data_IF_979554709577
#
_entry.id   IF_979554709577
#
_cell.length_a   1.000
_cell.length_b   1.000
_cell.length_c   1.000
_cell.angle_alpha   90.00
_cell.angle_beta   90.00
_cell.angle_gamma   90.00
#
_symmetry.space_group_name_H-M   'P 1'
#
loop_
_entity.id
_entity.type
_entity.pdbx_description
1 polymer ?
2 non-polymer ?
3 non-polymer ?
4 water ?
#
# COMPACT_ATOMS: atom_id res chain seq x y z
N UNK A 5 7.57 -8.34 23.81
CA UNK A 5 7.03 -8.95 22.55
C UNK A 5 7.62 -8.31 21.30
N UNK A 6 8.24 -9.14 20.43
CA UNK A 6 8.85 -8.64 19.19
C UNK A 6 7.81 -8.14 18.21
N UNK A 7 8.16 -7.06 17.52
CA UNK A 7 7.28 -6.49 16.51
C UNK A 7 7.37 -7.44 15.30
N UNK A 8 6.27 -8.10 14.96
CA UNK A 8 6.30 -9.02 13.83
C UNK A 8 5.76 -8.45 12.50
N UNK A 9 6.64 -8.37 11.50
CA UNK A 9 6.28 -7.88 10.17
C UNK A 9 6.16 -9.02 9.17
N UNK A 10 5.01 -9.10 8.50
CA UNK A 10 4.82 -10.13 7.49
C UNK A 10 4.95 -9.48 6.13
N UNK A 11 5.85 -9.98 5.29
CA UNK A 11 6.02 -9.40 3.95
C UNK A 11 5.80 -10.47 2.90
N UNK A 12 4.71 -10.33 2.15
CA UNK A 12 4.40 -11.28 1.11
C UNK A 12 4.51 -10.57 -0.24
N UNK A 13 4.22 -11.29 -1.31
CA UNK A 13 4.28 -10.70 -2.63
C UNK A 13 4.65 -11.73 -3.67
N UNK A 14 4.36 -11.44 -4.93
CA UNK A 14 4.70 -12.37 -5.99
C UNK A 14 6.20 -12.54 -6.12
N UNK A 15 6.61 -13.52 -6.92
CA UNK A 15 8.02 -13.77 -7.13
C UNK A 15 8.63 -12.56 -7.88
N UNK A 16 9.79 -12.10 -7.40
CA UNK A 16 10.53 -10.96 -7.97
C UNK A 16 9.78 -9.64 -7.84
N UNK A 17 8.90 -9.55 -6.85
CA UNK A 17 8.11 -8.36 -6.59
C UNK A 17 8.92 -7.28 -5.86
N UNK A 18 10.02 -7.68 -5.25
CA UNK A 18 10.84 -6.73 -4.50
C UNK A 18 10.77 -6.97 -2.99
N UNK A 19 10.04 -8.00 -2.59
CA UNK A 19 9.88 -8.34 -1.17
C UNK A 19 11.16 -8.79 -0.48
N UNK A 20 12.07 -9.43 -1.20
CA UNK A 20 13.34 -9.85 -0.60
C UNK A 20 14.16 -8.59 -0.33
N UNK A 21 14.27 -7.74 -1.34
CA UNK A 21 15.02 -6.49 -1.22
C UNK A 21 14.43 -5.58 -0.16
N UNK A 22 13.10 -5.41 -0.20
CA UNK A 22 12.42 -4.54 0.76
C UNK A 22 12.70 -5.02 2.18
N UNK A 23 12.58 -6.34 2.37
CA UNK A 23 12.81 -6.96 3.66
C UNK A 23 14.23 -6.71 4.14
N UNK A 24 15.20 -6.87 3.24
CA UNK A 24 16.59 -6.66 3.58
C UNK A 24 16.89 -5.20 3.91
N UNK A 25 16.36 -4.29 3.10
CA UNK A 25 16.56 -2.85 3.32
C UNK A 25 15.99 -2.41 4.67
N UNK A 26 14.90 -3.06 5.09
CA UNK A 26 14.27 -2.75 6.36
C UNK A 26 15.15 -3.34 7.47
N UNK A 27 15.71 -4.50 7.19
CA UNK A 27 16.59 -5.20 8.11
C UNK A 27 17.87 -4.41 8.33
N UNK A 28 18.37 -3.83 7.24
CA UNK A 28 19.60 -3.03 7.24
C UNK A 28 19.40 -1.71 7.97
N UNK A 29 18.20 -1.15 7.87
CA UNK A 29 17.86 0.13 8.50
C UNK A 29 17.71 0.04 10.03
N UNK A 30 17.35 -1.14 10.54
CA UNK A 30 17.18 -1.31 11.97
C UNK A 30 18.40 -1.99 12.62
N UNK A 31 19.37 -2.37 11.79
CA UNK A 31 20.58 -3.01 12.28
C UNK A 31 20.42 -4.35 12.97
N UNK A 32 21.14 -4.50 14.09
CA UNK A 32 21.13 -5.72 14.90
C UNK A 32 19.75 -6.05 15.50
N UNK A 33 18.81 -5.13 15.33
CA UNK A 33 17.48 -5.29 15.90
C UNK A 33 16.43 -6.09 15.11
N UNK A 34 16.83 -6.66 13.98
CA UNK A 34 15.89 -7.45 13.20
C UNK A 34 16.38 -8.84 12.86
N UNK A 35 15.45 -9.80 12.90
CA UNK A 35 15.71 -11.18 12.53
C UNK A 35 14.84 -11.39 11.28
N UNK A 36 15.48 -11.73 10.17
CA UNK A 36 14.82 -11.95 8.90
C UNK A 36 14.76 -13.44 8.49
N UNK A 37 13.53 -13.99 8.46
CA UNK A 37 13.26 -15.39 8.08
C UNK A 37 12.55 -15.49 6.71
N UNK A 38 13.30 -15.84 5.65
CA UNK A 38 12.71 -15.96 4.31
C UNK A 38 12.09 -17.33 4.10
N UNK A 39 10.77 -17.38 4.08
CA UNK A 39 10.06 -18.65 3.88
C UNK A 39 10.38 -19.35 2.54
N UNK A 40 10.88 -18.59 1.56
CA UNK A 40 11.23 -19.18 0.27
C UNK A 40 12.45 -20.13 0.37
N UNK A 41 13.01 -20.28 1.57
CA UNK A 41 14.14 -21.20 1.79
C UNK A 41 13.72 -22.41 2.61
N UNK A 42 12.44 -22.45 2.96
CA UNK A 42 11.89 -23.53 3.77
C UNK A 42 11.12 -24.58 2.96
N UNK A 43 11.59 -24.90 1.76
CA UNK A 43 10.93 -25.94 0.96
C UNK A 43 11.28 -27.25 1.64
N UNK A 44 10.36 -28.22 1.57
CA UNK A 44 10.61 -29.52 2.18
C UNK A 44 11.88 -30.12 1.61
N UNK A 45 12.64 -30.78 2.47
CA UNK A 45 13.88 -31.43 2.05
C UNK A 45 13.50 -32.66 1.24
N UNK A 46 13.68 -32.58 -0.06
CA UNK A 46 13.37 -33.69 -0.94
C UNK A 46 14.67 -34.28 -1.48
N UNK A 47 15.73 -34.13 -0.70
CA UNK A 47 17.04 -34.61 -1.11
C UNK A 47 17.21 -36.10 -1.39
N UNK A 48 16.30 -36.92 -0.87
CA UNK A 48 16.32 -38.36 -1.08
C UNK A 48 15.71 -38.74 -2.44
N UNK A 49 15.18 -37.77 -3.16
CA UNK A 49 14.56 -38.06 -4.46
C UNK A 49 15.42 -37.70 -5.66
N UNK A 50 15.27 -38.45 -6.77
CA UNK A 50 16.07 -38.15 -7.97
C UNK A 50 15.71 -36.76 -8.56
N UNK A 51 16.66 -36.17 -9.28
CA UNK A 51 16.48 -34.86 -9.90
C UNK A 51 15.20 -34.81 -10.76
N UNK A 52 14.94 -35.88 -11.51
CA UNK A 52 13.77 -35.96 -12.35
C UNK A 52 12.51 -35.62 -11.57
N UNK A 53 12.42 -36.15 -10.35
CA UNK A 53 11.25 -35.91 -9.51
C UNK A 53 11.28 -34.58 -8.76
N UNK A 54 12.46 -34.08 -8.41
CA UNK A 54 12.54 -32.77 -7.75
C UNK A 54 12.19 -31.69 -8.78
N UNK A 55 12.39 -32.01 -10.06
CA UNK A 55 12.09 -31.09 -11.16
C UNK A 55 10.61 -31.03 -11.54
N UNK A 56 9.83 -32.03 -11.11
CA UNK A 56 8.41 -32.04 -11.43
C UNK A 56 7.56 -31.32 -10.38
N UNK A 57 8.11 -31.19 -9.18
CA UNK A 57 7.43 -30.54 -8.07
C UNK A 57 7.02 -29.08 -8.34
N UNK A 58 5.80 -28.75 -7.98
CA UNK A 58 5.25 -27.39 -8.13
C UNK A 58 5.68 -26.60 -6.87
N UNK A 59 6.76 -25.85 -7.03
CA UNK A 59 7.36 -25.04 -5.98
C UNK A 59 6.64 -23.76 -5.68
N UNK A 60 5.38 -23.67 -6.09
CA UNK A 60 4.59 -22.48 -5.85
C UNK A 60 3.26 -22.84 -5.20
N UNK A 61 3.12 -24.13 -4.91
CA UNK A 61 1.93 -24.69 -4.25
C UNK A 61 2.28 -24.72 -2.75
N UNK A 62 1.33 -24.33 -1.88
CA UNK A 62 1.67 -24.37 -0.45
C UNK A 62 2.19 -25.69 0.09
N UNK A 63 1.87 -26.79 -0.60
CA UNK A 63 2.34 -28.10 -0.16
C UNK A 63 3.85 -28.34 -0.35
N UNK A 64 4.49 -27.50 -1.17
CA UNK A 64 5.92 -27.65 -1.39
C UNK A 64 6.71 -27.07 -0.21
N UNK A 65 6.02 -26.38 0.68
CA UNK A 65 6.66 -25.74 1.83
C UNK A 65 6.60 -26.51 3.16
N UNK A 66 7.70 -26.40 3.91
CA UNK A 66 7.81 -27.04 5.21
C UNK A 66 7.25 -26.05 6.22
N UNK A 67 5.93 -25.89 6.22
CA UNK A 67 5.28 -24.96 7.13
C UNK A 67 5.57 -25.31 8.59
N UNK A 68 5.54 -26.60 8.91
CA UNK A 68 5.80 -27.07 10.27
C UNK A 68 7.06 -26.44 10.81
N UNK A 69 8.14 -26.59 10.05
CA UNK A 69 9.46 -26.06 10.42
C UNK A 69 9.49 -24.54 10.50
N UNK A 70 8.97 -23.87 9.46
CA UNK A 70 8.97 -22.40 9.42
C UNK A 70 8.30 -21.80 10.66
N UNK A 71 7.13 -22.35 11.00
CA UNK A 71 6.35 -21.91 12.16
C UNK A 71 7.11 -22.23 13.46
N UNK A 72 7.81 -23.36 13.49
CA UNK A 72 8.58 -23.77 14.66
C UNK A 72 9.66 -22.71 14.93
N UNK A 73 10.30 -22.24 13.86
CA UNK A 73 11.33 -21.23 13.99
C UNK A 73 10.74 -19.85 14.29
N UNK A 74 9.61 -19.53 13.65
CA UNK A 74 8.97 -18.25 13.90
C UNK A 74 8.60 -18.14 15.39
N UNK A 75 8.17 -19.27 15.95
CA UNK A 75 7.79 -19.33 17.36
C UNK A 75 9.00 -19.37 18.30
N UNK A 76 10.12 -19.89 17.82
CA UNK A 76 11.34 -19.96 18.62
C UNK A 76 11.89 -18.55 18.83
N UNK A 77 11.93 -17.76 17.76
CA UNK A 77 12.43 -16.37 17.83
C UNK A 77 11.50 -15.51 18.69
N UNK A 78 10.21 -15.84 18.67
CA UNK A 78 9.22 -15.11 19.45
C UNK A 78 9.40 -15.34 20.93
N UNK A 79 10.14 -16.40 21.27
CA UNK A 79 10.40 -16.72 22.65
C UNK A 79 11.88 -16.45 22.97
N UNK A 80 12.51 -15.66 22.10
CA UNK A 80 13.90 -15.29 22.27
C UNK A 80 14.93 -16.39 22.03
N UNK A 81 14.59 -17.39 21.23
CA UNK A 81 15.51 -18.48 20.94
C UNK A 81 16.02 -18.32 19.51
N UNK A 82 17.28 -18.72 19.25
CA UNK A 82 17.86 -18.62 17.91
C UNK A 82 17.54 -19.90 17.12
N UNK A 83 17.75 -19.86 15.81
CA UNK A 83 17.48 -21.03 14.98
C UNK A 83 18.57 -21.25 13.93
N UNK A 84 18.65 -22.48 13.43
CA UNK A 84 19.60 -22.80 12.38
C UNK A 84 18.76 -22.87 11.11
N UNK A 85 18.63 -21.72 10.46
CA UNK A 85 17.84 -21.57 9.25
C UNK A 85 18.37 -22.36 8.06
N UNK A 86 17.53 -23.24 7.48
CA UNK A 86 17.94 -24.03 6.31
C UNK A 86 18.19 -23.10 5.13
N UNK A 87 18.94 -23.58 4.14
CA UNK A 87 19.22 -22.76 2.98
C UNK A 87 18.88 -23.58 1.75
N UNK A 88 17.97 -23.09 0.93
CA UNK A 88 17.63 -23.85 -0.26
C UNK A 88 18.61 -23.56 -1.41
N UNK A 89 19.08 -24.62 -2.05
CA UNK A 89 20.01 -24.53 -3.18
C UNK A 89 19.13 -24.50 -4.43
N UNK A 90 18.90 -23.31 -4.99
CA UNK A 90 18.05 -23.18 -6.17
C UNK A 90 18.69 -23.67 -7.46
N UNK A 91 20.00 -23.84 -7.44
CA UNK A 91 20.70 -24.33 -8.63
C UNK A 91 20.61 -25.85 -8.72
N UNK A 92 20.61 -26.52 -7.58
CA UNK A 92 20.55 -27.99 -7.58
C UNK A 92 19.13 -28.51 -7.31
N UNK A 93 18.24 -27.61 -6.90
CA UNK A 93 16.84 -27.92 -6.59
C UNK A 93 16.67 -28.79 -5.35
N UNK A 94 17.33 -28.43 -4.26
CA UNK A 94 17.20 -29.24 -3.05
C UNK A 94 17.63 -28.47 -1.83
N UNK A 95 17.22 -28.93 -0.66
CA UNK A 95 17.61 -28.27 0.57
C UNK A 95 19.13 -28.41 0.65
N UNK A 96 19.82 -27.29 0.78
CA UNK A 96 21.27 -27.29 0.86
C UNK A 96 21.80 -27.85 2.17
N UNK A 97 23.07 -28.31 2.18
CA UNK A 97 23.66 -28.84 3.41
C UNK A 97 24.00 -27.66 4.33
N UNK A 98 24.11 -26.48 3.72
CA UNK A 98 24.42 -25.23 4.40
C UNK A 98 23.26 -24.77 5.30
N UNK A 99 23.62 -24.22 6.46
CA UNK A 99 22.65 -23.68 7.40
C UNK A 99 23.10 -22.26 7.73
N UNK A 100 22.23 -21.47 8.33
CA UNK A 100 22.59 -20.11 8.69
C UNK A 100 21.95 -19.71 10.01
N UNK A 101 22.76 -19.22 10.95
CA UNK A 101 22.31 -18.78 12.27
C UNK A 101 21.53 -17.48 12.23
N UNK A 102 20.37 -17.49 12.88
CA UNK A 102 19.52 -16.32 12.97
C UNK A 102 19.24 -16.09 14.46
N UNK A 103 19.80 -15.01 14.98
CA UNK A 103 19.66 -14.64 16.39
C UNK A 103 18.33 -13.94 16.68
N UNK A 104 17.75 -14.17 17.87
CA UNK A 104 16.49 -13.51 18.23
C UNK A 104 16.67 -11.99 18.22
N UNK A 105 15.58 -11.28 18.00
CA UNK A 105 15.64 -9.82 17.91
C UNK A 105 14.27 -9.23 18.19
N UNK A 106 14.22 -7.93 18.54
CA UNK A 106 12.97 -7.22 18.85
C UNK A 106 12.10 -6.93 17.62
N UNK A 107 12.56 -7.33 16.45
CA UNK A 107 11.78 -7.15 15.24
C UNK A 107 12.01 -8.40 14.40
N UNK A 108 10.93 -9.10 14.08
CA UNK A 108 11.06 -10.29 13.25
C UNK A 108 10.30 -10.13 11.93
N UNK A 109 11.04 -10.23 10.82
CA UNK A 109 10.46 -10.12 9.49
C UNK A 109 10.27 -11.52 8.88
N UNK A 110 9.00 -11.86 8.67
CA UNK A 110 8.60 -13.13 8.06
C UNK A 110 8.31 -12.81 6.59
N UNK A 111 9.28 -13.08 5.73
CA UNK A 111 9.16 -12.77 4.30
C UNK A 111 9.03 -14.00 3.40
N UNK A 112 8.11 -13.92 2.42
CA UNK A 112 7.90 -15.01 1.49
C UNK A 112 6.67 -14.85 0.61
N UNK A 113 6.62 -15.55 -0.53
CA UNK A 113 5.46 -15.49 -1.42
C UNK A 113 4.16 -15.97 -0.76
N UNK A 114 4.30 -16.89 0.20
CA UNK A 114 3.13 -17.44 0.88
C UNK A 114 3.09 -17.24 2.39
N UNK A 115 3.82 -16.26 2.91
CA UNK A 115 3.79 -16.02 4.36
C UNK A 115 2.44 -15.48 4.81
N UNK A 116 1.57 -15.10 3.87
CA UNK A 116 0.25 -14.59 4.21
C UNK A 116 -0.89 -15.61 3.94
N UNK A 117 -0.51 -16.81 3.50
CA UNK A 117 -1.48 -17.85 3.20
C UNK A 117 -1.99 -18.62 4.42
N UNK A 118 -1.09 -19.17 5.24
CA UNK A 118 -1.58 -19.91 6.40
C UNK A 118 -1.98 -18.97 7.52
N UNK A 119 -3.18 -19.17 8.07
CA UNK A 119 -3.66 -18.33 9.16
C UNK A 119 -2.71 -18.42 10.36
N UNK A 120 -2.08 -19.56 10.53
CA UNK A 120 -1.16 -19.74 11.65
C UNK A 120 -0.05 -18.72 11.58
N UNK A 121 0.38 -18.37 10.37
CA UNK A 121 1.43 -17.38 10.19
C UNK A 121 0.91 -15.97 10.34
N UNK A 122 -0.32 -15.74 9.89
CA UNK A 122 -0.93 -14.43 9.98
C UNK A 122 -1.14 -13.98 11.43
N UNK A 123 -1.57 -14.92 12.28
CA UNK A 123 -1.82 -14.63 13.69
C UNK A 123 -0.60 -14.17 14.49
N UNK A 124 0.60 -14.44 13.95
CA UNK A 124 1.85 -14.04 14.60
C UNK A 124 2.29 -12.64 14.19
N UNK A 125 1.63 -12.08 13.18
CA UNK A 125 1.97 -10.78 12.64
C UNK A 125 1.23 -9.58 13.17
N UNK A 126 1.99 -8.51 13.44
CA UNK A 126 1.43 -7.23 13.92
C UNK A 126 1.17 -6.34 12.71
N UNK A 127 2.01 -6.49 11.68
CA UNK A 127 1.92 -5.73 10.44
C UNK A 127 2.08 -6.69 9.27
N UNK A 128 1.07 -6.73 8.41
CA UNK A 128 1.08 -7.60 7.24
C UNK A 128 1.26 -6.74 5.99
N UNK A 129 2.31 -7.01 5.23
CA UNK A 129 2.58 -6.25 4.01
C UNK A 129 2.57 -7.12 2.76
N UNK A 130 2.05 -6.56 1.67
CA UNK A 130 2.07 -7.24 0.39
C UNK A 130 2.77 -6.27 -0.55
N UNK A 131 3.86 -6.72 -1.17
CA UNK A 131 4.64 -5.91 -2.10
C UNK A 131 4.03 -6.12 -3.50
N UNK A 132 3.45 -5.08 -4.07
CA UNK A 132 2.78 -5.22 -5.35
C UNK A 132 3.54 -4.78 -6.61
N UNK A 133 3.50 -5.63 -7.62
CA UNK A 133 4.12 -5.37 -8.92
C UNK A 133 3.44 -6.20 -9.99
N UNK A 134 3.28 -5.61 -11.17
CA UNK A 134 2.67 -6.26 -12.32
C UNK A 134 3.52 -7.45 -12.75
N UNK A 135 2.87 -8.57 -12.99
CA UNK A 135 3.53 -9.79 -13.39
C UNK A 135 4.52 -9.63 -14.56
N UNK A 136 4.25 -8.71 -15.49
CA UNK A 136 5.19 -8.55 -16.59
C UNK A 136 6.53 -8.05 -16.09
N UNK A 137 6.49 -7.07 -15.19
CA UNK A 137 7.72 -6.52 -14.63
C UNK A 137 8.41 -7.56 -13.75
N UNK A 138 7.62 -8.29 -12.97
CA UNK A 138 8.16 -9.31 -12.09
C UNK A 138 8.78 -10.45 -12.89
N UNK A 139 8.16 -10.81 -14.01
CA UNK A 139 8.67 -11.87 -14.86
C UNK A 139 10.05 -11.50 -15.39
N UNK A 140 10.23 -10.24 -15.76
CA UNK A 140 11.50 -9.75 -16.28
C UNK A 140 12.62 -10.05 -15.28
N UNK A 141 12.38 -9.70 -14.02
CA UNK A 141 13.36 -9.94 -12.97
C UNK A 141 13.52 -11.43 -12.69
N UNK A 142 12.42 -12.17 -12.64
CA UNK A 142 12.46 -13.61 -12.41
C UNK A 142 13.40 -14.24 -13.45
N UNK A 143 13.12 -13.98 -14.71
CA UNK A 143 13.92 -14.48 -15.83
C UNK A 143 15.41 -14.10 -15.71
N UNK A 144 15.70 -12.84 -15.38
CA UNK A 144 17.09 -12.36 -15.24
C UNK A 144 17.81 -13.11 -14.14
N UNK A 145 17.19 -13.12 -12.96
CA UNK A 145 17.76 -13.81 -11.81
C UNK A 145 17.95 -15.31 -12.12
N UNK A 146 16.98 -15.93 -12.78
CA UNK A 146 17.07 -17.36 -13.11
C UNK A 146 18.16 -17.76 -14.08
N UNK A 147 18.36 -16.95 -15.12
CA UNK A 147 19.37 -17.25 -16.12
C UNK A 147 20.78 -16.85 -15.68
N UNK A 148 20.88 -15.81 -14.86
CA UNK A 148 22.19 -15.34 -14.41
C UNK A 148 22.70 -16.03 -13.15
N UNK A 149 21.80 -16.36 -12.24
CA UNK A 149 22.20 -16.98 -10.98
C UNK A 149 21.77 -18.41 -10.68
N UNK A 150 20.78 -18.93 -11.39
CA UNK A 150 20.29 -20.26 -11.08
C UNK A 150 20.42 -21.40 -12.09
N UNK A 151 21.30 -21.24 -13.07
CA UNK A 151 21.51 -22.27 -14.07
C UNK A 151 20.26 -22.69 -14.85
N UNK A 152 19.28 -21.80 -14.90
CA UNK A 152 18.02 -22.10 -15.61
C UNK A 152 18.06 -21.67 -17.08
N UNK A 153 17.43 -22.49 -17.93
CA UNK A 153 17.37 -22.18 -19.35
C UNK A 153 16.21 -21.24 -19.66
N UNK A 154 16.27 -20.59 -20.82
CA UNK A 154 15.23 -19.66 -21.26
C UNK A 154 13.89 -20.36 -21.33
N UNK A 155 13.90 -21.50 -22.01
CA UNK A 155 12.72 -22.32 -22.20
C UNK A 155 12.20 -22.89 -20.88
N UNK A 156 13.12 -23.33 -20.03
CA UNK A 156 12.75 -23.87 -18.74
C UNK A 156 12.05 -22.89 -17.84
N UNK A 157 12.47 -21.63 -17.86
CA UNK A 157 11.85 -20.60 -17.03
C UNK A 157 10.44 -20.29 -17.52
N UNK A 158 10.30 -20.06 -18.83
CA UNK A 158 8.99 -19.77 -19.44
C UNK A 158 8.04 -20.93 -19.11
N UNK A 159 8.50 -22.15 -19.36
CA UNK A 159 7.68 -23.33 -19.07
C UNK A 159 7.22 -23.33 -17.62
N UNK A 160 8.17 -23.24 -16.69
CA UNK A 160 7.86 -23.25 -15.27
C UNK A 160 6.88 -22.16 -14.88
N UNK A 161 7.16 -20.94 -15.34
CA UNK A 161 6.32 -19.80 -15.03
C UNK A 161 4.88 -19.94 -15.51
N UNK A 162 4.69 -20.34 -16.77
CA UNK A 162 3.35 -20.48 -17.35
C UNK A 162 2.52 -21.63 -16.79
N UNK A 163 3.13 -22.79 -16.57
CA UNK A 163 2.36 -23.91 -16.03
C UNK A 163 2.40 -24.06 -14.49
N UNK A 164 3.24 -23.28 -13.81
CA UNK A 164 3.31 -23.36 -12.35
C UNK A 164 3.27 -22.04 -11.60
N UNK A 165 4.38 -21.31 -11.62
CA UNK A 165 4.48 -20.03 -10.92
C UNK A 165 3.26 -19.11 -11.11
N UNK A 166 2.86 -18.89 -12.36
CA UNK A 166 1.71 -18.01 -12.65
C UNK A 166 0.35 -18.47 -12.12
N UNK A 167 -0.11 -19.67 -12.54
CA UNK A 167 -1.42 -20.14 -12.04
C UNK A 167 -1.44 -20.25 -10.51
N UNK A 168 -0.32 -20.71 -9.92
CA UNK A 168 -0.24 -20.82 -8.46
C UNK A 168 -0.34 -19.44 -7.85
N UNK A 169 0.26 -18.46 -8.50
CA UNK A 169 0.25 -17.08 -8.05
C UNK A 169 -1.15 -16.44 -8.03
N UNK A 170 -1.91 -16.66 -9.11
CA UNK A 170 -3.25 -16.12 -9.24
C UNK A 170 -4.20 -16.80 -8.26
N UNK A 171 -4.01 -18.11 -8.10
CA UNK A 171 -4.86 -18.89 -7.21
C UNK A 171 -4.50 -18.85 -5.70
N UNK A 172 -3.23 -18.72 -5.37
CA UNK A 172 -2.80 -18.72 -3.96
C UNK A 172 -2.24 -17.41 -3.42
N UNK A 173 -1.14 -16.95 -4.01
CA UNK A 173 -0.46 -15.72 -3.59
C UNK A 173 -1.32 -14.46 -3.62
N UNK A 174 -1.69 -14.03 -4.83
CA UNK A 174 -2.49 -12.83 -5.09
C UNK A 174 -3.71 -12.62 -4.19
N UNK A 175 -4.49 -13.67 -3.92
CA UNK A 175 -5.66 -13.47 -3.04
C UNK A 175 -5.25 -13.02 -1.62
N UNK A 176 -4.04 -13.37 -1.17
CA UNK A 176 -3.60 -12.99 0.19
C UNK A 176 -3.41 -11.49 0.34
N UNK A 177 -3.63 -10.75 -0.73
CA UNK A 177 -3.50 -9.29 -0.67
C UNK A 177 -4.60 -8.72 0.23
N UNK A 178 -5.69 -9.48 0.36
CA UNK A 178 -6.84 -9.11 1.18
C UNK A 178 -6.52 -9.08 2.68
N UNK A 179 -5.47 -9.81 3.07
CA UNK A 179 -5.07 -9.87 4.46
C UNK A 179 -4.04 -8.79 4.79
N UNK A 180 -3.60 -8.05 3.78
CA UNK A 180 -2.60 -7.02 3.99
C UNK A 180 -3.09 -5.69 4.57
N UNK A 181 -2.29 -5.14 5.48
CA UNK A 181 -2.60 -3.86 6.09
C UNK A 181 -2.14 -2.77 5.14
N UNK A 182 -0.97 -2.97 4.54
CA UNK A 182 -0.44 -2.01 3.60
C UNK A 182 0.14 -2.72 2.37
N UNK A 183 0.00 -2.07 1.21
CA UNK A 183 0.49 -2.59 -0.06
C UNK A 183 1.65 -1.70 -0.54
N UNK A 184 2.81 -2.30 -0.78
CA UNK A 184 3.98 -1.54 -1.24
C UNK A 184 4.34 -1.72 -2.72
N UNK A 185 4.25 -0.64 -3.50
CA UNK A 185 4.58 -0.71 -4.93
C UNK A 185 6.10 -0.52 -5.11
N UNK A 186 6.66 -1.09 -6.18
CA UNK A 186 8.10 -0.97 -6.46
C UNK A 186 8.94 -1.32 -5.23
N UNK A 187 8.55 -2.39 -4.53
CA UNK A 187 9.25 -2.81 -3.32
C UNK A 187 10.76 -2.69 -3.35
N UNK A 188 11.34 -2.94 -4.52
CA UNK A 188 12.78 -2.85 -4.69
C UNK A 188 13.36 -1.45 -4.60
N UNK A 189 12.62 -0.47 -5.08
CA UNK A 189 13.09 0.91 -5.04
C UNK A 189 11.96 1.88 -4.63
N UNK A 190 11.77 1.98 -3.32
CA UNK A 190 10.75 2.83 -2.73
C UNK A 190 11.30 3.29 -1.38
N UNK A 191 12.09 4.37 -1.38
CA UNK A 191 12.70 4.92 -0.16
C UNK A 191 11.68 5.49 0.82
N UNK A 192 10.58 6.01 0.28
CA UNK A 192 9.52 6.60 1.08
C UNK A 192 8.79 5.56 1.89
N UNK A 193 8.38 4.47 1.25
CA UNK A 193 7.68 3.39 1.94
C UNK A 193 8.62 2.76 2.96
N UNK A 194 9.89 2.65 2.60
CA UNK A 194 10.91 2.09 3.49
C UNK A 194 10.99 2.90 4.77
N UNK A 195 11.14 4.21 4.63
CA UNK A 195 11.22 5.12 5.76
C UNK A 195 10.01 5.04 6.67
N UNK A 196 8.82 4.99 6.08
CA UNK A 196 7.59 4.90 6.84
C UNK A 196 7.50 3.60 7.63
N UNK A 197 7.98 2.51 7.05
CA UNK A 197 7.95 1.21 7.72
C UNK A 197 8.98 1.20 8.84
N UNK A 198 10.12 1.85 8.59
CA UNK A 198 11.18 1.92 9.58
C UNK A 198 10.63 2.74 10.75
N UNK A 199 9.97 3.85 10.42
CA UNK A 199 9.37 4.74 11.42
C UNK A 199 8.33 4.01 12.25
N UNK A 200 7.51 3.20 11.59
CA UNK A 200 6.50 2.42 12.26
C UNK A 200 7.18 1.48 13.27
N UNK A 201 8.19 0.76 12.80
CA UNK A 201 8.95 -0.17 13.64
C UNK A 201 9.70 0.56 14.76
N UNK A 202 10.35 1.69 14.41
CA UNK A 202 11.08 2.49 15.39
C UNK A 202 10.18 2.91 16.54
N UNK A 203 8.93 3.24 16.21
CA UNK A 203 7.97 3.66 17.21
C UNK A 203 7.63 2.50 18.14
N UNK A 204 7.44 1.31 17.57
CA UNK A 204 7.13 0.13 18.36
C UNK A 204 8.33 -0.27 19.23
N UNK A 205 9.54 -0.10 18.68
CA UNK A 205 10.77 -0.42 19.41
C UNK A 205 10.89 0.51 20.61
N UNK A 206 10.51 1.76 20.40
CA UNK A 206 10.54 2.77 21.47
C UNK A 206 9.58 2.36 22.58
N UNK A 207 8.42 1.79 22.21
CA UNK A 207 7.43 1.34 23.19
C UNK A 207 8.02 0.21 24.02
N UNK A 208 8.92 -0.57 23.42
CA UNK A 208 9.58 -1.68 24.11
C UNK A 208 10.51 -1.16 25.22
N UNK A 209 11.36 -0.20 24.86
CA UNK A 209 12.29 0.38 25.81
C UNK A 209 11.68 1.35 26.79
N UNK A 210 10.87 2.29 26.28
CA UNK A 210 10.21 3.28 27.12
C UNK A 210 9.13 2.63 27.99
N UNK A 211 8.84 3.26 29.13
CA UNK A 211 7.83 2.78 30.07
C UNK A 211 7.32 3.91 30.97
N UNK B 4 10.50 26.47 8.75
CA UNK B 4 10.70 25.08 8.27
C UNK B 4 9.84 24.81 7.04
N UNK B 5 9.07 23.73 7.08
CA UNK B 5 8.18 23.33 5.98
C UNK B 5 7.32 22.18 6.47
N UNK B 6 5.99 22.28 6.26
CA UNK B 6 5.03 21.27 6.68
C UNK B 6 5.16 19.93 5.96
N UNK B 7 4.69 18.88 6.62
CA UNK B 7 4.68 17.53 6.08
C UNK B 7 3.43 17.46 5.20
N UNK B 8 3.62 17.25 3.90
CA UNK B 8 2.53 17.17 2.95
C UNK B 8 2.23 15.75 2.50
N UNK B 9 1.01 15.28 2.81
CA UNK B 9 0.58 13.94 2.42
C UNK B 9 -0.54 14.03 1.40
N UNK B 10 -0.38 13.30 0.30
CA UNK B 10 -1.39 13.27 -0.73
C UNK B 10 -2.15 11.96 -0.53
N UNK B 11 -3.47 12.01 -0.59
CA UNK B 11 -4.27 10.80 -0.44
C UNK B 11 -5.29 10.77 -1.56
N UNK B 12 -5.01 9.98 -2.58
CA UNK B 12 -5.91 9.85 -3.71
C UNK B 12 -6.62 8.52 -3.61
N UNK B 13 -7.46 8.24 -4.61
CA UNK B 13 -8.21 7.00 -4.67
C UNK B 13 -9.50 7.22 -5.42
N UNK B 14 -10.20 6.16 -5.75
CA UNK B 14 -11.45 6.31 -6.47
C UNK B 14 -12.52 6.93 -5.60
N UNK B 15 -13.65 7.29 -6.20
CA UNK B 15 -14.75 7.83 -5.42
C UNK B 15 -15.20 6.70 -4.50
N UNK B 16 -15.48 7.05 -3.24
CA UNK B 16 -15.92 6.09 -2.24
C UNK B 16 -14.90 5.01 -1.87
N UNK B 17 -13.62 5.31 -2.01
CA UNK B 17 -12.57 4.35 -1.68
C UNK B 17 -12.24 4.34 -0.17
N UNK B 18 -12.55 5.42 0.52
CA UNK B 18 -12.25 5.50 1.93
C UNK B 18 -11.25 6.62 2.18
N UNK B 19 -10.79 7.26 1.10
CA UNK B 19 -9.82 8.34 1.18
C UNK B 19 -10.24 9.47 2.13
N UNK B 20 -11.53 9.75 2.22
CA UNK B 20 -12.01 10.81 3.10
C UNK B 20 -11.93 10.38 4.57
N UNK B 21 -12.39 9.16 4.85
CA UNK B 21 -12.36 8.63 6.21
C UNK B 21 -10.95 8.44 6.75
N UNK B 22 -10.04 7.93 5.90
CA UNK B 22 -8.65 7.75 6.32
C UNK B 22 -8.04 9.14 6.61
N UNK B 23 -8.31 10.11 5.73
CA UNK B 23 -7.81 11.47 5.91
C UNK B 23 -8.29 12.08 7.23
N UNK B 24 -9.56 11.85 7.56
CA UNK B 24 -10.11 12.37 8.79
C UNK B 24 -9.59 11.63 10.00
N UNK B 25 -9.47 10.30 9.88
CA UNK B 25 -8.96 9.47 10.97
C UNK B 25 -7.54 9.88 11.32
N UNK B 26 -6.71 10.12 10.30
CA UNK B 26 -5.33 10.55 10.50
C UNK B 26 -5.29 11.93 11.16
N UNK B 27 -6.13 12.83 10.66
CA UNK B 27 -6.21 14.19 11.19
C UNK B 27 -6.64 14.15 12.65
N UNK B 28 -7.68 13.37 12.93
CA UNK B 28 -8.22 13.21 14.27
C UNK B 28 -7.14 12.74 15.24
N UNK B 29 -6.45 11.67 14.86
CA UNK B 29 -5.39 11.07 15.69
C UNK B 29 -4.24 12.02 16.02
N UNK B 30 -3.76 12.76 15.03
CA UNK B 30 -2.66 13.69 15.24
C UNK B 30 -3.09 14.94 16.01
N UNK B 31 -4.37 15.00 16.37
CA UNK B 31 -4.91 16.13 17.11
C UNK B 31 -4.94 17.43 16.31
N UNK B 32 -4.72 18.54 17.02
CA UNK B 32 -4.73 19.86 16.41
C UNK B 32 -3.42 20.20 15.69
N UNK B 33 -2.86 19.22 14.98
CA UNK B 33 -1.61 19.42 14.25
C UNK B 33 -1.75 19.14 12.76
N UNK B 34 -2.98 19.19 12.26
CA UNK B 34 -3.22 18.88 10.85
C UNK B 34 -4.19 19.83 10.13
N UNK B 35 -3.92 20.04 8.85
CA UNK B 35 -4.76 20.88 7.99
C UNK B 35 -5.24 19.98 6.84
N UNK B 36 -6.56 19.84 6.71
CA UNK B 36 -7.14 18.99 5.67
C UNK B 36 -7.79 19.72 4.51
N UNK B 37 -7.25 19.52 3.30
CA UNK B 37 -7.80 20.14 2.09
C UNK B 37 -8.38 19.12 1.12
N UNK B 38 -9.70 18.91 1.20
CA UNK B 38 -10.38 17.96 0.31
C UNK B 38 -10.58 18.60 -1.06
N UNK B 39 -9.82 18.17 -2.04
CA UNK B 39 -9.92 18.72 -3.41
C UNK B 39 -11.33 18.58 -3.99
N UNK B 40 -12.13 17.67 -3.44
CA UNK B 40 -13.50 17.47 -3.90
C UNK B 40 -14.46 18.62 -3.55
N UNK B 41 -13.93 19.66 -2.94
CA UNK B 41 -14.73 20.83 -2.58
C UNK B 41 -14.22 22.02 -3.38
N UNK B 42 -13.24 21.75 -4.24
CA UNK B 42 -12.63 22.77 -5.07
C UNK B 42 -13.06 22.73 -6.53
N UNK B 43 -14.29 22.31 -6.81
CA UNK B 43 -14.76 22.30 -8.19
C UNK B 43 -14.87 23.74 -8.68
N UNK B 44 -14.59 23.96 -9.96
CA UNK B 44 -14.70 25.30 -10.53
C UNK B 44 -16.08 25.85 -10.18
N UNK B 45 -16.15 27.13 -9.81
CA UNK B 45 -17.44 27.72 -9.46
C UNK B 45 -18.25 27.85 -10.75
N UNK B 46 -19.40 27.20 -10.80
CA UNK B 46 -20.24 27.23 -11.98
C UNK B 46 -21.65 27.72 -11.67
N UNK B 47 -21.77 28.54 -10.63
CA UNK B 47 -23.07 29.06 -10.24
C UNK B 47 -23.75 29.94 -11.28
N UNK B 48 -22.97 30.43 -12.25
CA UNK B 48 -23.52 31.29 -13.30
C UNK B 48 -24.32 30.50 -14.33
N UNK B 49 -23.99 29.21 -14.47
CA UNK B 49 -24.66 28.34 -15.42
C UNK B 49 -26.01 27.83 -14.93
N UNK B 50 -26.94 27.53 -15.85
CA UNK B 50 -28.28 27.01 -15.51
C UNK B 50 -28.13 25.59 -14.94
N UNK B 51 -29.10 25.15 -14.12
CA UNK B 51 -29.06 23.83 -13.51
C UNK B 51 -28.83 22.68 -14.47
N UNK B 52 -29.50 22.70 -15.61
CA UNK B 52 -29.34 21.64 -16.60
C UNK B 52 -27.91 21.55 -17.08
N UNK B 53 -27.27 22.70 -17.26
CA UNK B 53 -25.87 22.73 -17.70
C UNK B 53 -25.02 22.10 -16.59
N UNK B 54 -25.33 22.47 -15.35
CA UNK B 54 -24.64 21.97 -14.17
C UNK B 54 -24.81 20.47 -13.98
N UNK B 55 -25.92 19.91 -14.45
CA UNK B 55 -26.15 18.47 -14.32
C UNK B 55 -25.45 17.62 -15.38
N UNK B 56 -25.03 18.26 -16.47
CA UNK B 56 -24.36 17.62 -17.59
C UNK B 56 -22.83 17.61 -17.48
N UNK B 57 -22.30 18.53 -16.67
CA UNK B 57 -20.85 18.60 -16.49
C UNK B 57 -20.29 17.30 -15.93
N UNK B 58 -19.15 16.88 -16.46
CA UNK B 58 -18.46 15.69 -16.03
C UNK B 58 -17.58 16.08 -14.85
N UNK B 59 -18.04 15.78 -13.64
CA UNK B 59 -17.33 16.10 -12.43
C UNK B 59 -16.21 15.16 -12.05
N UNK B 60 -15.76 14.36 -13.01
CA UNK B 60 -14.66 13.43 -12.74
C UNK B 60 -13.50 13.70 -13.68
N UNK B 61 -13.67 14.71 -14.54
CA UNK B 61 -12.64 15.11 -15.49
C UNK B 61 -11.81 16.21 -14.81
N UNK B 62 -10.49 16.25 -15.07
CA UNK B 62 -9.58 17.25 -14.50
C UNK B 62 -10.02 18.71 -14.69
N UNK B 63 -10.50 19.04 -15.90
CA UNK B 63 -10.95 20.40 -16.21
C UNK B 63 -12.07 20.91 -15.29
N UNK B 64 -12.75 20.00 -14.59
CA UNK B 64 -13.82 20.39 -13.68
C UNK B 64 -13.29 20.94 -12.35
N UNK B 65 -12.01 20.70 -12.06
CA UNK B 65 -11.42 21.18 -10.81
C UNK B 65 -10.65 22.50 -10.88
N UNK B 66 -10.92 23.37 -9.91
CA UNK B 66 -10.23 24.65 -9.83
C UNK B 66 -8.87 24.39 -9.15
N UNK B 67 -7.96 23.83 -9.94
CA UNK B 67 -6.61 23.53 -9.48
C UNK B 67 -5.87 24.80 -9.08
N UNK B 68 -6.03 25.88 -9.84
CA UNK B 68 -5.38 27.16 -9.53
C UNK B 68 -5.63 27.55 -8.08
N UNK B 69 -6.91 27.56 -7.70
CA UNK B 69 -7.32 27.93 -6.36
C UNK B 69 -6.77 26.94 -5.34
N UNK B 70 -6.85 25.65 -5.68
CA UNK B 70 -6.40 24.59 -4.81
C UNK B 70 -4.91 24.70 -4.55
N UNK B 71 -4.15 24.92 -5.61
CA UNK B 71 -2.70 25.07 -5.57
C UNK B 71 -2.34 26.33 -4.76
N UNK B 72 -3.10 27.40 -4.95
CA UNK B 72 -2.90 28.65 -4.24
C UNK B 72 -3.06 28.39 -2.74
N UNK B 73 -4.14 27.68 -2.39
CA UNK B 73 -4.41 27.35 -0.99
C UNK B 73 -3.37 26.41 -0.39
N UNK B 74 -2.83 25.53 -1.22
CA UNK B 74 -1.81 24.59 -0.77
C UNK B 74 -0.50 25.34 -0.52
N UNK B 75 -0.18 26.28 -1.40
CA UNK B 75 1.03 27.07 -1.26
C UNK B 75 0.97 28.02 -0.07
N UNK B 76 -0.20 28.60 0.17
CA UNK B 76 -0.38 29.51 1.31
C UNK B 76 -0.25 28.75 2.63
N UNK B 77 -0.81 27.54 2.69
CA UNK B 77 -0.74 26.72 3.89
C UNK B 77 0.70 26.27 4.17
N UNK B 78 1.49 26.11 3.11
CA UNK B 78 2.89 25.70 3.24
C UNK B 78 3.76 26.87 3.72
N UNK B 79 3.29 28.09 3.43
CA UNK B 79 4.00 29.30 3.86
C UNK B 79 3.48 29.78 5.22
N UNK B 80 2.73 28.92 5.89
CA UNK B 80 2.18 29.24 7.21
C UNK B 80 1.08 30.30 7.19
N UNK B 81 0.19 30.20 6.22
CA UNK B 81 -0.93 31.13 6.08
C UNK B 81 -2.27 30.39 6.04
N UNK B 82 -3.29 30.91 6.73
CA UNK B 82 -4.61 30.28 6.75
C UNK B 82 -5.32 30.50 5.40
N UNK B 83 -6.38 29.75 5.15
CA UNK B 83 -7.10 29.90 3.89
C UNK B 83 -8.60 29.78 4.07
N UNK B 84 -9.35 30.42 3.16
CA UNK B 84 -10.80 30.35 3.17
C UNK B 84 -11.18 29.28 2.13
N UNK B 85 -11.37 28.06 2.61
CA UNK B 85 -11.70 26.93 1.76
C UNK B 85 -13.15 26.97 1.25
N UNK B 86 -13.35 26.79 -0.07
CA UNK B 86 -14.70 26.80 -0.65
C UNK B 86 -15.43 25.52 -0.26
N UNK B 87 -16.74 25.60 -0.08
CA UNK B 87 -17.54 24.44 0.27
C UNK B 87 -18.45 24.11 -0.89
N UNK B 88 -18.36 22.88 -1.39
CA UNK B 88 -19.18 22.47 -2.52
C UNK B 88 -20.49 21.84 -2.07
N UNK B 89 -21.57 22.25 -2.72
CA UNK B 89 -22.92 21.77 -2.45
C UNK B 89 -23.27 20.71 -3.51
N UNK B 90 -23.30 19.45 -3.08
CA UNK B 90 -23.58 18.32 -3.97
C UNK B 90 -25.05 18.09 -4.27
N UNK B 91 -25.91 18.67 -3.44
CA UNK B 91 -27.35 18.54 -3.64
C UNK B 91 -27.78 19.56 -4.69
N UNK B 92 -27.16 20.73 -4.65
CA UNK B 92 -27.46 21.80 -5.58
C UNK B 92 -26.53 21.78 -6.79
N UNK B 93 -25.44 21.01 -6.70
CA UNK B 93 -24.48 20.89 -7.79
C UNK B 93 -23.80 22.22 -8.11
N UNK B 94 -23.41 22.96 -7.08
CA UNK B 94 -22.75 24.26 -7.22
C UNK B 94 -21.99 24.65 -5.96
N UNK B 95 -20.94 25.44 -6.14
CA UNK B 95 -20.14 25.94 -5.02
C UNK B 95 -21.00 26.88 -4.17
N UNK B 96 -20.98 26.70 -2.86
CA UNK B 96 -21.76 27.55 -1.95
C UNK B 96 -21.11 28.90 -1.73
N UNK B 97 -21.92 29.96 -1.59
CA UNK B 97 -21.50 31.35 -1.38
C UNK B 97 -20.62 31.54 -0.15
N UNK B 98 -20.77 30.65 0.82
CA UNK B 98 -20.02 30.70 2.07
C UNK B 98 -18.84 29.72 2.06
N UNK B 99 -17.75 30.13 2.70
CA UNK B 99 -16.56 29.29 2.78
C UNK B 99 -16.24 29.02 4.25
N UNK B 100 -15.31 28.10 4.48
CA UNK B 100 -14.91 27.77 5.84
C UNK B 100 -13.42 28.01 5.98
N UNK B 101 -12.99 28.55 7.14
CA UNK B 101 -11.57 28.82 7.35
C UNK B 101 -10.79 27.54 7.63
N UNK B 102 -9.51 27.56 7.27
CA UNK B 102 -8.61 26.45 7.49
C UNK B 102 -7.27 27.04 7.91
N UNK B 103 -6.91 26.84 9.16
CA UNK B 103 -5.67 27.35 9.72
C UNK B 103 -4.46 26.50 9.36
N UNK B 104 -3.27 27.12 9.28
CA UNK B 104 -2.01 26.45 8.94
C UNK B 104 -1.70 25.39 10.00
N UNK B 105 -0.85 24.43 9.64
CA UNK B 105 -0.50 23.35 10.57
C UNK B 105 0.74 22.60 10.12
N UNK B 106 1.47 21.98 11.08
CA UNK B 106 2.69 21.21 10.81
C UNK B 106 2.47 20.01 9.87
N UNK B 107 1.21 19.58 9.73
CA UNK B 107 0.86 18.48 8.83
C UNK B 107 -0.28 18.90 7.90
N UNK B 108 -0.04 18.79 6.61
CA UNK B 108 -1.04 19.16 5.60
C UNK B 108 -1.43 17.94 4.78
N UNK B 109 -2.73 17.70 4.71
CA UNK B 109 -3.29 16.59 3.95
C UNK B 109 -4.09 17.09 2.74
N UNK B 110 -3.65 16.69 1.55
CA UNK B 110 -4.29 17.05 0.29
C UNK B 110 -5.02 15.79 -0.19
N UNK B 111 -6.32 15.69 0.11
CA UNK B 111 -7.14 14.53 -0.26
C UNK B 111 -8.13 14.76 -1.41
N UNK B 112 -8.31 13.75 -2.26
CA UNK B 112 -9.23 13.87 -3.38
C UNK B 112 -9.01 12.84 -4.47
N UNK B 113 -10.01 12.62 -5.33
CA UNK B 113 -9.85 11.63 -6.41
C UNK B 113 -8.70 11.92 -7.35
N UNK B 114 -8.41 13.20 -7.60
CA UNK B 114 -7.34 13.55 -8.53
C UNK B 114 -6.15 14.31 -7.94
N UNK B 115 -5.93 14.25 -6.63
CA UNK B 115 -4.80 14.97 -6.06
C UNK B 115 -3.45 14.49 -6.59
N UNK B 116 -3.40 13.29 -7.17
CA UNK B 116 -2.13 12.80 -7.68
C UNK B 116 -1.92 13.02 -9.17
N UNK B 117 -2.95 13.52 -9.85
CA UNK B 117 -2.88 13.76 -11.28
C UNK B 117 -1.99 14.97 -11.69
N UNK B 118 -2.19 16.14 -11.05
CA UNK B 118 -1.35 17.28 -11.43
C UNK B 118 0.08 17.11 -10.96
N UNK B 119 1.01 17.35 -11.89
CA UNK B 119 2.43 17.27 -11.62
C UNK B 119 2.77 18.26 -10.51
N UNK B 120 2.09 19.41 -10.53
CA UNK B 120 2.30 20.50 -9.56
C UNK B 120 1.86 20.16 -8.13
N UNK B 121 0.89 19.27 -7.97
CA UNK B 121 0.44 18.89 -6.64
C UNK B 121 1.39 17.85 -6.04
N UNK B 122 1.90 16.97 -6.91
CA UNK B 122 2.82 15.91 -6.50
C UNK B 122 4.13 16.45 -5.98
N UNK B 123 4.66 17.46 -6.66
CA UNK B 123 5.92 18.11 -6.27
C UNK B 123 5.85 18.61 -4.82
N UNK B 124 4.66 18.99 -4.39
CA UNK B 124 4.44 19.49 -3.03
C UNK B 124 4.34 18.38 -1.99
N UNK B 125 4.09 17.16 -2.43
CA UNK B 125 3.91 16.03 -1.52
C UNK B 125 5.16 15.30 -1.04
N UNK B 126 5.19 15.02 0.25
CA UNK B 126 6.30 14.29 0.86
C UNK B 126 5.98 12.79 0.81
N UNK B 127 4.70 12.47 1.01
CA UNK B 127 4.22 11.09 1.00
C UNK B 127 2.95 11.01 0.15
N UNK B 128 3.01 10.21 -0.93
CA UNK B 128 1.87 10.04 -1.84
C UNK B 128 1.19 8.71 -1.52
N UNK B 129 -0.08 8.79 -1.13
CA UNK B 129 -0.87 7.61 -0.78
C UNK B 129 -2.05 7.41 -1.71
N UNK B 130 -2.34 6.14 -2.01
CA UNK B 130 -3.48 5.80 -2.84
C UNK B 130 -4.30 4.72 -2.11
N UNK B 131 -5.54 5.08 -1.77
CA UNK B 131 -6.46 4.19 -1.09
C UNK B 131 -7.14 3.33 -2.14
N UNK B 132 -6.90 2.03 -2.10
CA UNK B 132 -7.46 1.11 -3.07
C UNK B 132 -8.68 0.35 -2.55
N UNK B 133 -9.69 0.23 -3.41
CA UNK B 133 -10.93 -0.48 -3.09
C UNK B 133 -11.54 -0.81 -4.44
N UNK B 134 -11.92 -2.06 -4.64
CA UNK B 134 -12.50 -2.50 -5.90
C UNK B 134 -13.64 -1.61 -6.34
N UNK B 135 -13.77 -1.43 -7.65
CA UNK B 135 -14.82 -0.62 -8.25
C UNK B 135 -16.25 -1.03 -7.81
N UNK B 136 -16.53 -2.34 -7.79
CA UNK B 136 -17.86 -2.79 -7.37
C UNK B 136 -18.19 -2.36 -5.95
N UNK B 137 -17.25 -2.57 -5.03
CA UNK B 137 -17.42 -2.17 -3.63
C UNK B 137 -17.55 -0.66 -3.49
N UNK B 138 -16.72 0.08 -4.21
CA UNK B 138 -16.77 1.54 -4.17
C UNK B 138 -18.08 2.05 -4.72
N UNK B 139 -18.63 1.33 -5.69
CA UNK B 139 -19.90 1.73 -6.28
C UNK B 139 -21.03 1.58 -5.27
N UNK B 140 -20.94 0.56 -4.41
CA UNK B 140 -21.96 0.31 -3.39
C UNK B 140 -22.09 1.53 -2.51
N UNK B 141 -20.98 1.92 -1.88
CA UNK B 141 -20.94 3.07 -0.99
C UNK B 141 -21.29 4.36 -1.70
N UNK B 142 -20.71 4.57 -2.89
CA UNK B 142 -21.00 5.76 -3.68
C UNK B 142 -22.51 5.85 -3.91
N UNK B 143 -23.13 4.69 -4.13
CA UNK B 143 -24.57 4.63 -4.38
C UNK B 143 -25.42 4.84 -3.12
N UNK B 144 -24.97 4.30 -1.99
CA UNK B 144 -25.70 4.44 -0.73
C UNK B 144 -25.73 5.91 -0.33
N UNK B 145 -24.57 6.54 -0.42
CA UNK B 145 -24.43 7.94 -0.06
C UNK B 145 -25.22 8.90 -0.96
N UNK B 146 -25.04 8.77 -2.27
CA UNK B 146 -25.73 9.65 -3.22
C UNK B 146 -27.24 9.70 -3.05
N UNK B 147 -27.83 8.55 -2.69
CA UNK B 147 -29.27 8.45 -2.49
C UNK B 147 -29.69 8.84 -1.08
N UNK B 148 -28.86 8.49 -0.09
CA UNK B 148 -29.18 8.79 1.30
C UNK B 148 -28.88 10.20 1.79
N UNK B 149 -28.00 10.93 1.10
CA UNK B 149 -27.67 12.27 1.55
C UNK B 149 -27.37 13.31 0.46
N UNK B 150 -27.56 12.94 -0.80
CA UNK B 150 -27.29 13.88 -1.89
C UNK B 150 -28.41 14.12 -2.90
N UNK B 151 -29.60 13.60 -2.58
CA UNK B 151 -30.75 13.79 -3.44
C UNK B 151 -30.64 13.24 -4.85
N UNK B 152 -29.88 12.17 -5.02
CA UNK B 152 -29.68 11.55 -6.33
C UNK B 152 -30.66 10.40 -6.54
N UNK B 153 -31.15 10.26 -7.77
CA UNK B 153 -32.06 9.17 -8.11
C UNK B 153 -31.22 7.92 -8.39
N UNK B 154 -31.82 6.74 -8.26
CA UNK B 154 -31.10 5.51 -8.53
C UNK B 154 -30.63 5.45 -9.97
N UNK B 155 -31.50 5.86 -10.88
CA UNK B 155 -31.19 5.89 -12.30
C UNK B 155 -30.12 6.93 -12.60
N UNK B 156 -30.18 8.06 -11.90
CA UNK B 156 -29.20 9.12 -12.09
C UNK B 156 -27.79 8.69 -11.73
N UNK B 157 -27.64 8.02 -10.59
CA UNK B 157 -26.34 7.54 -10.13
C UNK B 157 -25.73 6.55 -11.12
N UNK B 158 -26.55 5.65 -11.65
CA UNK B 158 -26.09 4.66 -12.60
C UNK B 158 -25.61 5.28 -13.88
N UNK B 159 -26.40 6.22 -14.41
CA UNK B 159 -26.04 6.91 -15.64
C UNK B 159 -24.76 7.73 -15.46
N UNK B 160 -24.63 8.44 -14.35
CA UNK B 160 -23.43 9.25 -14.09
C UNK B 160 -22.18 8.37 -13.94
N UNK B 161 -22.35 7.20 -13.33
CA UNK B 161 -21.25 6.28 -13.11
C UNK B 161 -20.74 5.67 -14.41
N UNK B 162 -21.62 4.98 -15.14
CA UNK B 162 -21.24 4.33 -16.40
C UNK B 162 -20.78 5.30 -17.49
N UNK B 163 -21.37 6.49 -17.51
CA UNK B 163 -21.01 7.49 -18.52
C UNK B 163 -19.81 8.36 -18.16
N UNK B 164 -19.62 8.66 -16.87
CA UNK B 164 -18.52 9.52 -16.45
C UNK B 164 -17.60 8.99 -15.35
N UNK B 165 -18.15 8.79 -14.16
CA UNK B 165 -17.33 8.36 -13.02
C UNK B 165 -16.39 7.21 -13.34
N UNK B 166 -16.92 6.15 -13.92
CA UNK B 166 -16.09 5.01 -14.29
C UNK B 166 -15.04 5.31 -15.37
N UNK B 167 -15.46 5.85 -16.55
CA UNK B 167 -14.49 6.15 -17.62
C UNK B 167 -13.33 7.05 -17.17
N UNK B 168 -13.65 8.13 -16.43
CA UNK B 168 -12.63 9.05 -15.96
C UNK B 168 -11.72 8.41 -14.90
N UNK B 169 -12.25 7.43 -14.18
CA UNK B 169 -11.47 6.73 -13.17
C UNK B 169 -10.40 5.87 -13.85
N UNK B 170 -10.81 5.03 -14.79
CA UNK B 170 -9.86 4.16 -15.50
C UNK B 170 -8.85 5.00 -16.28
N UNK B 171 -9.32 6.10 -16.85
CA UNK B 171 -8.47 6.95 -17.65
C UNK B 171 -7.56 7.91 -16.86
N UNK B 172 -8.10 8.57 -15.84
CA UNK B 172 -7.30 9.53 -15.06
C UNK B 172 -6.87 9.11 -13.65
N UNK B 173 -7.83 8.67 -12.84
CA UNK B 173 -7.59 8.29 -11.45
C UNK B 173 -6.72 7.06 -11.22
N UNK B 174 -7.22 5.91 -11.64
CA UNK B 174 -6.50 4.64 -11.47
C UNK B 174 -5.04 4.74 -11.87
N UNK B 175 -4.72 5.36 -13.01
CA UNK B 175 -3.30 5.47 -13.40
C UNK B 175 -2.42 6.21 -12.39
N UNK B 176 -2.95 7.21 -11.69
CA UNK B 176 -2.15 7.95 -10.71
C UNK B 176 -1.66 7.06 -9.58
N UNK B 177 -2.15 5.83 -9.54
CA UNK B 177 -1.72 4.89 -8.52
C UNK B 177 -0.24 4.57 -8.73
N UNK B 178 0.22 4.81 -9.95
CA UNK B 178 1.62 4.58 -10.32
C UNK B 178 2.56 5.51 -9.56
N UNK B 179 2.05 6.70 -9.21
CA UNK B 179 2.84 7.71 -8.50
C UNK B 179 2.86 7.48 -6.99
N UNK B 180 1.99 6.58 -6.50
CA UNK B 180 1.90 6.32 -5.08
C UNK B 180 3.13 5.72 -4.40
N UNK B 181 3.45 6.24 -3.23
CA UNK B 181 4.58 5.74 -2.45
C UNK B 181 4.08 4.49 -1.75
N UNK B 182 2.81 4.52 -1.36
CA UNK B 182 2.18 3.41 -0.68
C UNK B 182 0.71 3.31 -1.06
N UNK B 183 0.21 2.07 -1.15
CA UNK B 183 -1.19 1.82 -1.46
C UNK B 183 -1.85 1.33 -0.16
N UNK B 184 -3.05 1.86 0.14
CA UNK B 184 -3.75 1.48 1.36
C UNK B 184 -5.13 0.92 1.08
N UNK B 185 -5.34 -0.36 1.39
CA UNK B 185 -6.63 -1.04 1.19
C UNK B 185 -7.49 -0.80 2.44
N UNK B 186 -8.79 -0.99 2.32
CA UNK B 186 -9.71 -0.82 3.45
C UNK B 186 -9.47 0.51 4.21
N UNK B 187 -9.40 1.60 3.45
CA UNK B 187 -9.15 2.91 4.05
C UNK B 187 -10.10 3.35 5.13
N UNK B 188 -11.29 2.75 5.16
CA UNK B 188 -12.28 3.13 6.17
C UNK B 188 -12.06 2.53 7.56
N UNK B 189 -11.50 1.33 7.62
CA UNK B 189 -11.28 0.66 8.90
C UNK B 189 -9.96 -0.11 8.89
N UNK B 190 -8.86 0.63 8.78
CA UNK B 190 -7.53 0.04 8.75
C UNK B 190 -6.64 0.67 9.84
N UNK B 191 -6.77 0.18 11.09
CA UNK B 191 -6.00 0.70 12.23
C UNK B 191 -4.48 0.62 12.07
N UNK B 192 -3.98 -0.45 11.46
CA UNK B 192 -2.55 -0.61 11.27
C UNK B 192 -2.01 0.49 10.34
N UNK B 193 -2.61 0.61 9.16
CA UNK B 193 -2.21 1.63 8.19
C UNK B 193 -2.33 3.04 8.78
N UNK B 194 -3.24 3.24 9.72
CA UNK B 194 -3.40 4.54 10.35
C UNK B 194 -2.24 4.84 11.31
N UNK B 195 -1.87 3.84 12.11
CA UNK B 195 -0.76 3.99 13.04
C UNK B 195 0.55 4.11 12.28
N UNK B 196 0.59 3.56 11.07
CA UNK B 196 1.77 3.66 10.22
C UNK B 196 1.86 5.10 9.72
N UNK B 197 0.75 5.61 9.17
CA UNK B 197 0.72 6.98 8.66
C UNK B 197 1.00 7.99 9.78
N UNK B 198 0.43 7.74 10.95
CA UNK B 198 0.63 8.64 12.07
C UNK B 198 2.09 8.61 12.49
N UNK B 199 2.69 7.42 12.49
CA UNK B 199 4.10 7.26 12.87
C UNK B 199 5.02 8.08 11.98
N UNK B 200 4.71 8.10 10.68
CA UNK B 200 5.50 8.85 9.70
C UNK B 200 5.39 10.36 9.96
N UNK B 201 4.17 10.81 10.27
CA UNK B 201 3.89 12.21 10.54
C UNK B 201 4.61 12.73 11.79
N UNK B 202 4.50 11.97 12.88
CA UNK B 202 5.14 12.33 14.14
C UNK B 202 6.65 12.51 14.01
N UNK B 203 7.27 11.68 13.17
CA UNK B 203 8.70 11.76 12.92
C UNK B 203 9.04 13.02 12.14
N UNK B 204 8.16 13.41 11.22
CA UNK B 204 8.37 14.61 10.43
C UNK B 204 8.15 15.85 11.29
N UNK B 205 7.29 15.71 12.30
CA UNK B 205 7.01 16.80 13.22
C UNK B 205 8.23 16.97 14.11
N UNK B 206 8.87 15.86 14.43
CA UNK B 206 10.06 15.84 15.27
C UNK B 206 11.21 16.54 14.55
N UNK B 207 11.24 16.39 13.23
CA UNK B 207 12.28 16.99 12.39
C UNK B 207 12.12 18.50 12.16
N UNK B 208 10.88 18.99 12.19
CA UNK B 208 10.62 20.42 11.95
C UNK B 208 10.53 21.28 13.22
N UNK B 209 10.37 20.63 14.37
CA UNK B 209 10.26 21.37 15.62
C UNK B 209 9.08 20.96 16.47
X LIG C 1 11.15 -17.98 -4.19
X LIG C 1 9.88 -18.50 -4.48
X LIG C 1 10.01 -18.93 -5.93
X LIG C 1 11.10 -19.80 -6.08
X LIG C 1 10.97 -20.62 -7.18
X LIG C 1 11.72 -21.87 -7.00
X LIG C 1 11.64 -22.51 -5.80
X LIG C 1 12.27 -23.77 -5.64
X LIG C 1 12.98 -24.31 -6.73
X LIG C 1 13.03 -23.64 -7.92
X LIG C 1 12.43 -22.46 -8.05
X LIG C 1 12.68 -22.02 -9.17
X LIG C 1 13.65 -25.46 -6.72
X LIG C 1 9.47 -20.93 -7.17
X LIG C 1 8.93 -21.06 -8.54
X LIG C 1 8.83 -19.75 -6.43
X LIG C 1 8.22 -18.71 -7.27
X LIG D 1 11.33 -12.94 -4.57
X LIG D 1 12.83 -12.80 -4.88
X LIG D 1 11.66 -14.38 -5.09
X LIG D 1 11.13 -13.81 -3.21
X LIG D 1 11.17 -10.32 -4.21
X LIG D 1 11.41 -10.83 -2.77
X LIG D 1 10.00 -9.35 -4.27
X LIG D 1 10.50 -11.80 -5.06
X LIG D 1 13.98 -9.14 -4.62
X LIG D 1 14.81 -10.41 -4.54
X LIG D 1 13.94 -8.17 -3.47
X LIG D 1 12.46 -9.67 -5.01
X LIG D 1 14.45 -8.24 -5.88
X LIG E 1 -15.98 13.37 -4.59
X LIG E 1 -15.72 13.40 -5.99
X LIG E 1 -17.00 12.86 -6.58
X LIG E 1 -18.05 13.82 -6.49
X LIG E 1 -18.97 13.50 -7.54
X LIG E 1 -19.76 14.71 -7.80
X LIG E 1 -19.14 15.93 -8.02
X LIG E 1 -19.91 17.06 -8.29
X LIG E 1 -21.31 16.92 -8.31
X LIG E 1 -21.83 15.69 -8.08
X LIG E 1 -21.07 14.59 -7.85
X LIG E 1 -21.53 13.46 -7.64
X LIG E 1 -22.11 17.99 -8.55
X LIG E 1 -18.04 13.19 -8.70
X LIG E 1 -18.67 12.35 -9.62
X LIG E 1 -16.82 12.57 -8.03
X LIG E 1 -16.67 11.14 -8.15
X LIG F 1 -15.66 9.91 -1.93
X LIG F 1 -14.25 10.49 -2.88
X LIG F 1 -16.29 11.09 -3.04
X LIG F 1 -15.64 11.20 -1.06
X LIG F 1 -14.31 8.61 -0.13
X LIG F 1 -12.90 8.05 -0.33
X LIG F 1 -13.83 9.87 0.56
X LIG F 1 -14.47 8.84 -1.60
X LIG F 1 -15.36 7.90 2.58
X LIG F 1 -14.27 8.31 3.53
X LIG F 1 -16.54 8.78 2.27
X LIG F 1 -14.59 7.62 1.16
X LIG F 1 -15.92 6.48 3.09
#
# INVERSE_FOLDING_TARGET
MSAPKPFVIGIAGGTASGKTTLAQALARTLGERVALLPMDHYYKDLGHLPLEERLRVNYDHPDAFDLALYLEHAQALLRGLPVEMPVYDFRAHTRSPRRTPVRPAPVVILEGILVLYPKELRDLMDLKVFVDADADERFIRRLKRDVLERGRSLEGVVAQYLEQVKPMHLHFVEPTKRYADVIVPRGGQNPVALEMLAAKALARLARMGAA
MSAPKPFVIGIAGGTASGKTTLAQALARTLGERVALLPMDHYYKDLGHLPLEERLRVNYDHPDAFDLALYLEHAQALLRGLPVEMPVYDFRAHTRSPRRTPVRPAPVVILEGILVLYPKELRDLMDLKVFVDADADERFIRRLKRDVLERGRSLEGVVAQYLEQVKPMHLHFVEPTKRYADVIVPRGGQNPVALEMLAAKALARLARMGAA
CTN O5' C5' C4' O4' C1' N1 C6 C5 C4 N3 C2 O2 N4 C2' O2' C3' O3'
ACP PG O1G O2G O3G PB O1B O2B C3B PA O1A O2A O3A O5'
CTN O5' C5' C4' O4' C1' N1 C6 C5 C4 N3 C2 O2 N4 C2' O2' C3' O3'
ACP PG O1G O2G O3G PB O1B O2B C3B PA O1A O2A O3A O5'
#
